data_IF_232810555509
#
_entry.id   IF_232810555509
#
_cell.length_a   1.000
_cell.length_b   1.000
_cell.length_c   1.000
_cell.angle_alpha   90.00
_cell.angle_beta   90.00
_cell.angle_gamma   90.00
#
_symmetry.space_group_name_H-M   'P 1'
#
loop_
_entity.id
_entity.type
_entity.pdbx_description
1 polymer ?
#
# COMPACT_ATOMS: atom_id res chain seq x y z
N UNK A 1 5.19 -15.35 -11.03
CA UNK A 1 5.02 -14.04 -10.19
C UNK A 1 3.65 -13.58 -9.74
N UNK A 2 2.80 -13.29 -8.70
CA UNK A 2 1.66 -12.35 -8.98
C UNK A 2 2.01 -11.10 -10.00
N UNK A 3 1.16 -10.40 -10.64
CA UNK A 3 1.22 -8.93 -10.89
C UNK A 3 0.88 -7.68 -9.62
N UNK A 4 1.28 -6.91 -9.64
CA UNK A 4 0.85 -5.82 -8.76
C UNK A 4 0.87 -4.32 -9.61
N UNK A 5 -0.27 -4.09 -8.64
CA UNK A 5 -0.60 -2.52 -8.87
C UNK A 5 -0.29 -0.91 -8.06
N UNK A 6 0.03 -0.13 -8.61
CA UNK A 6 -0.05 1.04 -7.44
C UNK A 6 -1.05 1.84 -7.08
N UNK A 7 -1.11 1.96 -5.88
CA UNK A 7 -2.35 2.78 -5.12
C UNK A 7 -1.85 3.97 -4.18
N UNK A 8 -2.76 5.03 -4.13
CA UNK A 8 -2.60 5.83 -3.35
C UNK A 8 -3.61 5.25 -1.47
N UNK A 9 -2.74 5.50 -0.63
CA UNK A 9 -3.57 5.27 0.60
C UNK A 9 -2.86 6.57 1.19
N UNK A 10 -3.72 6.22 2.62
CA UNK A 10 -4.07 7.87 3.87
C UNK A 10 -3.36 9.00 3.34
N UNK A 11 -2.29 9.95 3.60
CA UNK A 11 -1.74 11.00 3.12
C UNK A 11 -0.53 10.81 1.88
N UNK A 12 -1.60 9.71 1.19
CA UNK A 12 -0.52 10.17 -0.72
C UNK A 12 0.60 8.94 -0.17
N UNK A 13 0.73 8.38 0.36
CA UNK A 13 1.26 7.03 0.34
C UNK A 13 0.83 6.43 -1.30
N UNK A 14 1.89 5.51 -1.66
CA UNK A 14 2.37 4.90 -2.76
C UNK A 14 2.58 3.20 -2.42
N UNK A 15 1.75 2.95 -2.64
CA UNK A 15 1.96 1.41 -2.19
C UNK A 15 1.88 0.82 -3.38
N UNK A 16 2.56 -0.78 -3.46
CA UNK A 16 1.63 -2.08 -4.70
C UNK A 16 1.30 -2.88 -3.69
N UNK A 17 -0.26 -3.05 -4.23
CA UNK A 17 -1.31 -4.26 -4.43
C UNK A 17 -0.86 -5.64 -5.41
N UNK A 18 -0.81 -6.65 -4.72
CA UNK A 18 -1.38 -7.34 -5.55
C UNK A 18 -2.67 -7.46 -6.26
N UNK A 19 -2.69 -8.09 -7.18
CA UNK A 19 -4.25 -7.43 -8.45
C UNK A 19 -5.19 -8.60 -8.00
N UNK A 20 -5.11 -9.12 -6.94
CA UNK A 20 -6.17 -10.70 -6.99
C UNK A 20 -5.76 -11.12 -5.16
N UNK A 21 -5.99 -9.98 -4.45
CA UNK A 21 -6.05 -10.67 -3.56
C UNK A 21 -7.32 -11.83 -2.92
N UNK A 22 -8.34 -11.58 -3.34
CA UNK A 22 -9.40 -13.09 -2.95
C UNK A 22 -9.31 -14.29 -3.51
N UNK A 23 -8.99 -14.66 -4.51
CA UNK A 23 -8.96 -16.57 -5.11
C UNK A 23 -7.51 -16.67 -4.80
N UNK A 24 -6.36 -15.82 -4.71
CA UNK A 24 -5.09 -16.32 -4.62
C UNK A 24 -4.13 -16.27 -2.98
N UNK A 25 -5.00 -15.57 -2.13
CA UNK A 25 -4.51 -14.95 -1.26
C UNK A 25 -5.29 -15.28 0.33
N UNK A 26 -6.54 -16.09 0.19
CA UNK A 26 -7.32 -16.27 1.09
C UNK A 26 -6.41 -17.02 2.39
N UNK A 27 -6.53 -16.63 3.81
CA UNK A 27 -7.39 -15.79 4.85
C UNK A 27 -7.01 -14.39 4.74
N UNK A 28 -5.90 -13.87 3.79
CA UNK A 28 -5.12 -12.51 3.77
C UNK A 28 -6.69 -11.66 2.84
N UNK A 29 -6.72 -10.27 3.92
CA UNK A 29 -7.95 -9.42 2.93
C UNK A 29 -6.96 -8.35 2.43
N UNK A 30 -5.93 -7.96 2.74
CA UNK A 30 -4.98 -6.70 2.41
C UNK A 30 -3.65 -6.54 2.43
N UNK A 31 -2.56 -7.03 1.55
CA UNK A 31 -1.23 -6.69 1.38
C UNK A 31 -0.85 -5.81 0.96
N UNK A 32 -0.22 -5.01 1.29
CA UNK A 32 0.38 -3.54 0.39
C UNK A 32 1.99 -3.84 1.00
N UNK A 33 2.50 -3.58 0.02
CA UNK A 33 3.93 -3.33 0.27
C UNK A 33 4.45 -1.89 0.03
N UNK A 34 4.61 -1.25 1.16
CA UNK A 34 5.62 0.15 1.17
C UNK A 34 6.92 0.49 0.15
N UNK A 35 6.91 1.41 -0.44
CA UNK A 35 8.37 1.54 -0.95
C UNK A 35 8.88 0.88 -2.20
N UNK A 36 10.19 0.86 -1.96
CA UNK A 36 10.92 2.07 -1.83
C UNK A 36 11.19 3.13 -1.76
N UNK A 37 10.67 4.36 -0.96
CA UNK A 37 10.99 5.26 -0.81
C UNK A 37 11.83 6.59 0.58
N UNK A 38 12.28 7.36 0.11
CA UNK A 38 13.07 8.57 0.55
C UNK A 38 11.89 9.85 0.59
N UNK A 39 11.34 10.00 1.90
CA UNK A 39 11.24 10.92 2.54
C UNK A 39 11.80 12.36 2.53
N UNK A 40 11.34 13.71 2.25
CA UNK A 40 12.37 15.12 2.58
C UNK A 40 11.43 14.93 3.96
N UNK A 41 12.37 16.39 4.31
CA UNK A 41 11.96 16.32 5.75
C UNK A 41 10.04 17.12 5.42
N UNK A 42 9.24 16.30 6.37
CA UNK A 42 7.72 16.10 7.10
C UNK A 42 7.25 16.08 5.95
N UNK A 43 7.59 15.26 5.04
CA UNK A 43 6.67 13.95 3.71
C UNK A 43 6.51 13.37 4.26
N UNK A 44 6.90 12.61 4.81
CA UNK A 44 6.16 11.74 5.51
C UNK A 44 4.78 12.18 6.40
N UNK A 45 4.11 11.86 5.42
CA UNK A 45 2.32 12.76 6.03
C UNK A 45 1.34 10.92 7.15
N UNK A 46 1.42 9.95 6.88
CA UNK A 46 1.74 8.92 7.34
C UNK A 46 0.30 8.49 6.96
N UNK A 47 -0.25 7.79 7.55
CA UNK A 47 -1.89 7.76 7.80
C UNK A 47 -2.40 8.67 8.51
N UNK A 48 -3.44 9.66 8.49
CA UNK A 48 -4.24 10.31 9.27
C UNK A 48 -5.40 9.94 9.33
N UNK A 49 -5.74 10.03 10.64
CA UNK A 49 -6.80 9.53 11.77
C UNK A 49 -7.80 8.97 10.77
N UNK A 50 -8.15 7.53 11.31
CA UNK A 50 -8.88 6.72 10.25
C UNK A 50 -9.93 5.94 11.32
N UNK A 51 -10.95 5.34 11.10
CA UNK A 51 -11.47 4.26 11.59
C UNK A 51 -10.69 3.22 12.63
#
# INVERSE_FOLDING_TARGET
MIPTHTVLEGGGFKVRRPVAMGSLMSPFLLLDEMGPVNYGPKQAIGAPSHP
#
